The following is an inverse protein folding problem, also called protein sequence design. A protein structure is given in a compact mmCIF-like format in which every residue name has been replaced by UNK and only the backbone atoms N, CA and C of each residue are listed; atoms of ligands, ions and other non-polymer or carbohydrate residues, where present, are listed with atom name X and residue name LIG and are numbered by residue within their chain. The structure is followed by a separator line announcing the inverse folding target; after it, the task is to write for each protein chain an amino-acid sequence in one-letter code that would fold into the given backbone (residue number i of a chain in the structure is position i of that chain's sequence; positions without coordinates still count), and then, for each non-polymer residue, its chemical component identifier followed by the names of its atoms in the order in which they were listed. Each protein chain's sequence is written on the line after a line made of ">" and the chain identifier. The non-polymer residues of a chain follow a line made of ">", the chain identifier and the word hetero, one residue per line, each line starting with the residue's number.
data_IF_130086849141
#
_entry.id   IF_130086849141
#
_cell.length_a   1.000
_cell.length_b   1.000
_cell.length_c   1.000
_cell.angle_alpha   90.00
_cell.angle_beta   90.00
_cell.angle_gamma   90.00
#
_symmetry.space_group_name_H-M   'P 1'
#
loop_
_entity.id
_entity.type
_entity.pdbx_description
1 polymer ?
#
# COMPACT_ATOMS: atom_id res chain seq x y z
N UNK A 1 -17.04 4.46 17.15
CA UNK A 1 -17.29 3.21 17.40
C UNK A 1 -15.66 2.78 17.76
N UNK A 2 -15.14 2.09 19.02
CA UNK A 2 -13.83 1.56 18.88
C UNK A 2 -13.73 0.29 17.97
N UNK A 3 -12.60 1.01 17.35
CA UNK A 3 -12.16 0.06 16.53
C UNK A 3 -10.73 -0.97 16.20
N UNK A 4 -10.52 -1.09 17.03
CA UNK A 4 -9.66 -1.84 17.84
C UNK A 4 -9.74 -3.42 17.74
N UNK A 5 -10.96 -3.75 17.85
CA UNK A 5 -11.26 -5.06 17.65
C UNK A 5 -10.21 -5.70 16.33
N UNK A 6 -9.53 -6.76 16.40
CA UNK A 6 -9.20 -7.84 15.23
C UNK A 6 -9.63 -8.94 14.50
N UNK A 7 -10.13 -8.68 13.25
CA UNK A 7 -10.70 -10.05 12.84
C UNK A 7 -11.37 -11.24 13.81
N UNK A 8 -12.35 -11.65 13.35
CA UNK A 8 -12.61 -12.99 13.70
C UNK A 8 -11.49 -13.90 13.21
N UNK A 9 -11.09 -13.84 12.26
CA UNK A 9 -9.70 -14.96 11.69
C UNK A 9 -8.47 -14.43 11.99
N UNK A 10 -8.32 -13.69 13.03
CA UNK A 10 -7.47 -13.01 13.74
C UNK A 10 -6.84 -14.32 14.88
N UNK A 11 -5.60 -15.33 14.61
CA UNK A 11 -4.91 -15.02 15.34
C UNK A 11 -3.58 -15.60 15.62
N UNK A 12 -2.95 -14.46 16.97
CA UNK A 12 -1.97 -14.87 17.54
C UNK A 12 -1.76 -16.27 18.11
N UNK A 13 -0.76 -17.14 18.80
CA UNK A 13 -0.85 -17.64 19.54
C UNK A 13 -1.23 -17.01 21.00
N UNK A 14 -1.52 -17.65 22.08
CA UNK A 14 -2.22 -16.96 23.02
C UNK A 14 -1.12 -16.72 23.88
N UNK A 15 -0.16 -17.51 23.30
CA UNK A 15 1.57 -17.18 24.19
C UNK A 15 2.54 -16.13 23.48
N UNK A 16 1.85 -15.56 22.49
CA UNK A 16 2.72 -14.81 21.44
C UNK A 16 3.03 -13.63 22.30
N UNK A 17 4.36 -13.40 22.09
CA UNK A 17 5.03 -12.15 23.30
C UNK A 17 4.65 -10.91 22.44
N UNK A 18 4.19 -9.86 22.81
CA UNK A 18 3.59 -8.57 21.57
C UNK A 18 5.09 -8.21 20.54
N UNK A 19 4.03 -7.81 19.66
CA UNK A 19 4.81 -7.12 18.33
C UNK A 19 4.43 -5.90 18.45
N UNK A 20 5.25 -4.75 17.68
CA UNK A 20 4.88 -3.95 17.48
C UNK A 20 5.07 -3.69 15.79
N UNK A 21 3.59 -2.81 15.39
CA UNK A 21 3.13 -2.68 14.10
C UNK A 21 3.73 -0.95 14.17
N UNK A 22 4.24 -0.55 12.67
CA UNK A 22 4.75 0.48 12.10
C UNK A 22 4.11 1.07 10.48
N UNK A 23 3.23 1.97 10.55
CA UNK A 23 2.91 2.29 9.45
C UNK A 23 2.86 3.70 9.13
N UNK A 24 4.02 3.90 7.72
CA UNK A 24 4.90 4.95 7.61
C UNK A 24 4.56 5.48 6.19
N UNK A 25 3.39 6.48 6.59
CA UNK A 25 2.60 7.33 5.60
C UNK A 25 3.62 8.94 5.43
N UNK A 26 3.36 9.70 3.98
CA UNK A 26 3.90 10.43 3.36
C UNK A 26 3.83 11.46 4.30
N UNK A 27 2.42 11.61 5.12
CA UNK A 27 1.74 13.10 6.05
C UNK A 27 1.41 12.18 7.73
N UNK A 28 1.49 11.03 7.70
CA UNK A 28 1.26 10.16 8.94
C UNK A 28 2.15 9.15 9.27
N UNK A 29 2.51 9.38 10.66
CA UNK A 29 2.81 7.69 10.79
C UNK A 29 2.09 7.40 12.24
N UNK A 30 1.91 6.06 11.80
CA UNK A 30 1.16 5.38 12.86
C UNK A 30 1.80 4.24 13.74
N UNK A 31 1.89 3.85 14.89
CA UNK A 31 3.04 2.76 15.78
C UNK A 31 1.27 2.06 16.55
N UNK A 32 1.39 0.98 16.59
CA UNK A 32 0.59 0.04 17.79
C UNK A 32 1.48 -0.82 18.54
N UNK A 33 1.37 -1.43 19.30
CA UNK A 33 1.93 -2.64 20.42
C UNK A 33 0.58 -3.39 19.92
N UNK A 34 0.86 -4.97 19.50
CA UNK A 34 0.00 -6.13 19.70
C UNK A 34 0.16 -7.04 20.07
N UNK A 35 -1.01 -8.43 20.68
CA UNK A 35 -0.56 -9.30 21.48
C UNK A 35 -1.87 -10.12 21.03
N UNK A 36 -1.98 -11.26 21.12
CA UNK A 36 -2.82 -12.13 21.30
C UNK A 36 -4.36 -11.67 21.58
N UNK A 37 -4.64 -10.56 22.28
CA UNK A 37 -5.84 -10.00 23.22
C UNK A 37 -5.86 -9.07 21.42
N UNK A 38 -5.50 -8.55 21.24
CA UNK A 38 -5.43 -7.53 20.11
C UNK A 38 -4.32 -5.96 20.13
N UNK A 39 -4.86 -5.15 19.73
CA UNK A 39 -4.25 -3.63 19.84
C UNK A 39 -4.04 -3.16 21.18
N UNK A 40 -3.04 -3.42 21.73
CA UNK A 40 -3.15 -2.13 23.20
C UNK A 40 -2.87 -1.38 23.45
N UNK A 41 -2.26 -0.38 22.42
CA UNK A 41 -1.99 0.61 22.42
C UNK A 41 -1.44 1.19 20.73
N UNK A 42 -2.13 2.24 20.26
CA UNK A 42 -2.16 2.66 19.43
C UNK A 42 -1.55 4.48 19.35
N UNK A 43 -0.23 4.97 18.39
CA UNK A 43 -0.09 6.09 18.95
C UNK A 43 -0.42 6.63 17.03
N UNK A 44 -0.54 8.05 16.79
CA UNK A 44 -0.32 8.80 15.75
C UNK A 44 -0.08 10.01 15.42
N UNK A 45 0.50 10.10 14.77
CA UNK A 45 1.56 11.60 14.81
C UNK A 45 1.48 12.02 13.12
N UNK A 46 1.87 13.28 13.10
CA UNK A 46 2.24 14.02 11.81
C UNK A 46 3.51 13.14 11.28
N UNK A 47 4.13 12.12 9.76
CA UNK A 47 5.45 12.02 9.66
C UNK A 47 6.44 13.13 9.93
N UNK A 48 7.73 12.65 10.66
CA UNK A 48 8.88 13.79 10.95
C UNK A 48 9.20 14.04 9.24
N UNK A 49 9.42 15.14 9.00
CA UNK A 49 10.14 15.63 7.96
C UNK A 49 11.21 16.94 8.19
N UNK A 50 11.74 17.02 9.43
CA UNK A 50 12.84 17.81 10.03
C UNK A 50 13.63 17.55 10.72
N UNK A 51 14.92 18.25 10.59
CA UNK A 51 15.86 17.60 11.77
C UNK A 51 16.92 16.57 10.81
N UNK A 52 17.54 16.15 11.19
CA UNK A 52 18.57 15.03 10.48
C UNK A 52 17.67 13.93 9.88
N UNK A 53 19.06 13.29 8.67
CA UNK A 53 18.41 11.93 8.17
C UNK A 53 17.46 10.57 8.98
N UNK A 54 18.04 11.00 10.25
CA UNK A 54 17.66 9.74 11.09
C UNK A 54 16.23 10.19 11.85
N UNK A 55 15.71 11.47 11.79
CA UNK A 55 14.35 12.33 12.56
C UNK A 55 13.12 10.97 12.62
N UNK A 56 13.13 10.64 11.34
CA UNK A 56 12.41 9.33 11.29
C UNK A 56 12.03 7.97 12.02
N UNK A 57 13.36 7.60 11.32
CA UNK A 57 13.48 6.65 12.80
C UNK A 57 13.57 6.89 14.26
N UNK A 58 14.05 7.74 14.60
CA UNK A 58 14.20 8.26 15.79
C UNK A 58 12.18 8.84 17.04
N UNK A 59 11.83 9.36 15.46
CA UNK A 59 10.47 9.20 15.93
C UNK A 59 9.43 8.30 16.21
N UNK A 60 9.73 7.14 15.23
CA UNK A 60 9.01 5.61 15.47
C UNK A 60 9.74 4.99 16.50
N UNK A 61 10.99 4.84 17.16
CA UNK A 61 11.56 4.73 18.23
C UNK A 61 10.89 5.11 19.42
N UNK A 62 10.79 6.98 19.36
CA UNK A 62 9.91 7.10 20.65
C UNK A 62 8.68 7.16 20.94
N UNK A 63 8.23 6.93 19.83
CA UNK A 63 6.41 6.93 19.57
C UNK A 63 6.23 5.02 20.29
N UNK A 64 6.98 4.15 19.65
CA UNK A 64 6.92 2.63 20.08
C UNK A 64 7.15 2.58 21.49
N UNK A 65 8.21 3.18 22.25
CA UNK A 65 8.55 3.36 23.11
C UNK A 65 7.27 3.67 24.15
N UNK A 66 6.80 4.68 23.92
CA UNK A 66 5.66 5.72 24.55
C UNK A 66 4.49 4.68 24.59
N UNK A 67 3.79 4.43 23.43
CA UNK A 67 3.18 2.99 23.02
C UNK A 67 3.09 2.02 24.00
N UNK A 68 4.25 1.18 23.91
CA UNK A 68 4.66 0.37 25.18
C UNK A 68 4.39 0.43 26.32
N UNK A 69 4.57 1.91 27.09
CA UNK A 69 4.10 2.32 28.36
C UNK A 69 2.77 2.47 28.54
N UNK A 70 2.19 2.85 27.49
CA UNK A 70 0.63 2.98 27.77
C UNK A 70 0.18 1.77 27.70
N UNK A 71 0.39 0.43 26.77
CA UNK A 71 0.31 -0.35 26.65
C UNK A 71 0.83 -1.57 28.06
N UNK A 72 1.56 -0.96 28.72
CA UNK A 72 2.02 -1.76 29.98
C UNK A 72 2.70 -2.75 29.90
N UNK A 73 3.43 -2.34 28.41
CA UNK A 73 4.48 -3.38 28.03
C UNK A 73 6.12 -3.19 28.17
N UNK A 74 6.82 -3.63 28.41
CA UNK A 74 8.55 -3.53 28.40
C UNK A 74 8.73 -3.43 26.96
N UNK A 75 9.60 -2.21 26.73
CA UNK A 75 10.05 -2.04 25.08
C UNK A 75 11.02 -2.96 24.58
N UNK A 76 11.35 -3.92 25.74
CA UNK A 76 12.39 -5.31 25.46
C UNK A 76 12.07 -6.37 25.58
N UNK A 77 10.44 -6.06 25.91
CA UNK A 77 9.18 -7.60 25.85
C UNK A 77 9.35 -7.76 24.13
N UNK A 78 9.08 -6.34 23.39
CA UNK A 78 8.73 -6.30 22.10
C UNK A 78 9.80 -7.70 21.01
N UNK A 79 9.03 -8.88 20.61
CA UNK A 79 9.46 -9.77 19.90
C UNK A 79 9.85 -9.79 18.89
N UNK A 80 9.38 -8.68 17.80
CA UNK A 80 9.42 -8.28 16.73
C UNK A 80 8.92 -6.66 16.38
N UNK A 81 9.52 -6.11 15.53
CA UNK A 81 8.65 -4.68 15.09
C UNK A 81 8.51 -4.75 13.08
N UNK A 82 7.43 -5.09 12.96
CA UNK A 82 6.96 -4.91 11.36
C UNK A 82 6.45 -3.52 11.00
N UNK A 83 7.37 -2.88 10.19
CA UNK A 83 6.71 -2.26 9.10
C UNK A 83 6.62 -2.00 7.80
N UNK A 84 5.70 -1.13 7.64
CA UNK A 84 4.51 -0.89 6.60
C UNK A 84 5.23 0.56 5.97
N UNK A 85 5.79 0.85 4.83
CA UNK A 85 6.19 2.12 4.69
C UNK A 85 6.30 2.88 3.15
N UNK A 86 5.50 3.54 2.80
CA UNK A 86 5.26 4.08 1.63
C UNK A 86 7.48 4.10 0.95
N UNK A 87 6.63 3.88 -0.59
CA UNK A 87 8.35 4.06 -0.99
C UNK A 87 8.45 4.97 -2.20
N UNK A 88 9.77 5.26 -2.74
CA UNK A 88 10.68 4.03 -2.46
C UNK A 88 11.45 3.98 -1.90
N UNK A 89 11.96 3.00 -1.99
CA UNK A 89 13.57 1.94 -1.32
C UNK A 89 14.88 2.21 -1.51
N UNK A 90 16.09 2.58 -1.38
CA UNK A 90 17.37 1.74 -1.45
C UNK A 90 18.11 1.10 -0.56
N UNK A 91 18.50 0.26 -1.03
CA UNK A 91 19.11 -0.50 -0.10
C UNK A 91 20.85 -0.44 0.32
N UNK A 92 20.89 0.38 1.60
CA UNK A 92 22.32 0.37 1.91
C UNK A 92 22.74 -0.36 2.91
N UNK A 93 24.27 -1.21 2.98
CA UNK A 93 24.70 -1.73 3.63
C UNK A 93 23.48 -3.13 4.63
N UNK A 94 22.37 -3.47 3.69
CA UNK A 94 21.90 -5.03 3.98
C UNK A 94 20.51 -4.02 4.51
N UNK A 95 20.53 -2.94 5.04
CA UNK A 95 19.19 -1.80 5.05
C UNK A 95 18.18 -0.76 4.73
N UNK A 96 16.91 -0.67 4.56
CA UNK A 96 15.96 0.03 3.85
C UNK A 96 16.53 1.01 4.53
N UNK A 97 16.73 2.06 3.40
CA UNK A 97 16.58 3.44 3.24
C UNK A 97 15.45 4.51 2.62
N UNK A 98 14.61 5.05 3.73
CA UNK A 98 13.50 5.67 2.62
C UNK A 98 13.76 6.77 1.64
N UNK A 99 13.45 6.52 0.46
CA UNK A 99 13.45 7.63 -0.37
C UNK A 99 12.60 8.48 -1.05
N UNK A 100 11.32 8.53 -0.64
CA UNK A 100 10.07 8.93 -0.74
C UNK A 100 10.30 10.63 -0.90
N UNK A 101 9.75 10.62 -2.16
CA UNK A 101 9.59 12.27 -2.82
C UNK A 101 9.00 13.01 -1.75
N UNK A 102 7.75 12.40 -0.98
CA UNK A 102 6.71 13.37 -0.02
C UNK A 102 6.92 13.32 1.19
N UNK A 103 8.73 12.57 1.55
CA UNK A 103 9.40 12.98 3.04
C UNK A 103 10.68 13.24 2.26
N UNK A 104 10.97 12.68 1.75
CA UNK A 104 13.05 13.30 1.35
C UNK A 104 13.06 14.52 0.59
N UNK A 105 13.20 15.42 0.91
CA UNK A 105 12.90 16.96 -0.10
C UNK A 105 14.64 17.10 -1.03
N UNK A 106 15.10 16.31 -0.66
CA UNK A 106 16.68 15.99 -1.81
C UNK A 106 16.16 15.41 -2.83
N UNK A 107 15.06 14.83 -2.72
CA UNK A 107 14.29 13.88 -3.85
C UNK A 107 13.43 14.29 -4.50
N UNK A 108 12.75 15.20 -4.00
CA UNK A 108 11.65 15.49 -4.34
C UNK A 108 11.22 17.07 -5.36
N UNK A 109 12.35 17.47 -4.80
CA UNK A 109 13.10 18.90 -5.56
C UNK A 109 12.55 19.75 -5.29
N UNK A 110 12.81 21.13 -5.39
CA UNK A 110 12.43 22.30 -4.68
C UNK A 110 11.13 23.08 -5.18
N UNK A 111 10.35 22.39 -6.05
CA UNK A 111 8.73 22.60 -6.22
C UNK A 111 7.87 21.83 -5.11
N UNK A 112 8.30 21.37 -3.95
CA UNK A 112 7.51 20.46 -3.21
C UNK A 112 7.73 21.06 -2.04
N UNK A 113 8.44 22.29 -1.61
CA UNK A 113 8.37 22.88 -0.80
C UNK A 113 8.74 22.29 0.83
N UNK A 114 9.20 20.79 0.61
CA UNK A 114 10.15 20.13 2.28
C UNK A 114 10.91 20.70 2.76
N UNK A 115 11.09 20.86 3.93
CA UNK A 115 11.81 21.59 4.94
C UNK A 115 13.18 21.19 5.59
N UNK A 116 13.19 19.92 4.47
CA UNK A 116 14.71 18.60 4.53
C UNK A 116 15.21 18.69 3.14
N UNK A 117 16.57 18.84 2.96
CA UNK A 117 17.06 18.43 2.15
C UNK A 117 18.18 16.82 1.68
N UNK A 118 17.15 15.79 2.53
CA UNK A 118 17.23 14.50 2.35
C UNK A 118 16.63 13.41 1.01
N UNK A 119 17.93 13.03 1.15
CA UNK A 119 17.84 12.40 -0.58
C UNK A 119 17.71 10.63 0.29
N UNK A 120 17.71 10.70 1.08
CA UNK A 120 17.24 9.28 2.06
C UNK A 120 16.88 9.73 3.70
N UNK A 121 15.91 8.66 4.07
CA UNK A 121 15.93 8.71 5.36
C UNK A 121 16.18 7.75 5.97
N UNK A 122 17.17 7.19 6.84
CA UNK A 122 17.35 6.21 7.77
C UNK A 122 16.07 5.83 8.21
N UNK A 123 15.69 4.01 8.30
CA UNK A 123 14.71 3.60 8.65
C UNK A 123 14.64 2.61 9.43
N UNK A 124 15.58 1.77 8.64
CA UNK A 124 15.72 -0.09 9.24
C UNK A 124 16.77 0.31 9.88
N UNK A 125 17.65 0.71 9.92
CA UNK A 125 19.24 0.48 10.48
C UNK A 125 19.09 0.82 12.09
N UNK A 126 18.38 2.04 12.03
CA UNK A 126 18.56 2.60 13.99
C UNK A 126 17.35 1.62 14.68
N UNK A 127 15.61 1.41 14.16
CA UNK A 127 15.58 0.17 14.22
C UNK A 127 15.93 -1.06 14.65
N UNK A 128 16.86 -1.45 13.69
CA UNK A 128 17.65 -2.51 14.50
C UNK A 128 18.88 -2.81 15.06
N UNK A 129 19.27 -1.28 15.54
CA UNK A 129 19.98 -1.34 16.73
C UNK A 129 18.97 -1.56 18.14
N UNK A 130 17.83 -1.10 18.40
CA UNK A 130 17.03 -0.80 19.05
C UNK A 130 16.71 -2.44 19.47
N UNK A 131 16.03 -2.86 18.55
CA UNK A 131 15.33 -4.42 18.54
C UNK A 131 15.90 -5.56 17.20
N UNK A 132 15.89 -6.76 18.10
CA UNK A 132 16.76 -7.74 17.24
C UNK A 132 15.99 -8.17 15.41
N UNK A 133 14.62 -8.09 15.98
CA UNK A 133 14.15 -9.04 14.56
C UNK A 133 12.84 -7.25 13.90
N UNK A 134 13.32 -6.63 13.27
CA UNK A 134 12.78 -5.85 12.56
C UNK A 134 12.57 -5.98 11.21
N UNK A 135 11.82 -5.90 10.34
CA UNK A 135 11.31 -6.14 9.08
C UNK A 135 10.41 -4.66 8.59
N UNK A 136 10.73 -4.86 7.25
CA UNK A 136 10.35 -3.28 6.69
C UNK A 136 9.93 -4.07 5.18
N UNK A 137 9.31 -3.21 4.85
CA UNK A 137 8.60 -3.56 3.54
C UNK A 137 7.65 -2.52 2.92
N UNK A 138 7.63 -2.45 1.70
CA UNK A 138 6.54 -1.38 1.18
C UNK A 138 5.14 -1.94 1.45
N UNK A 139 4.28 -0.53 1.66
CA UNK A 139 2.90 -0.60 2.23
C UNK A 139 1.97 -1.70 1.15
N UNK A 140 2.55 -1.79 0.02
CA UNK A 140 1.71 -2.63 -0.96
C UNK A 140 1.95 -4.39 -0.94
N UNK A 141 3.21 -4.52 -0.59
CA UNK A 141 4.01 -6.02 -0.30
C UNK A 141 3.45 -6.22 1.02
N UNK A 142 3.32 -5.21 1.85
CA UNK A 142 3.08 -5.79 3.20
C UNK A 142 1.38 -6.09 3.44
N UNK A 143 0.29 -5.03 2.85
CA UNK A 143 -0.53 -5.42 2.34
C UNK A 143 -0.73 -7.10 1.97
N UNK A 144 -0.02 -6.85 0.50
CA UNK A 144 -0.27 -8.18 0.06
C UNK A 144 0.05 -9.67 1.25
N UNK A 145 0.87 -9.36 1.86
CA UNK A 145 1.16 -10.33 3.07
C UNK A 145 -0.26 -10.59 3.73
N UNK A 146 -0.43 -9.22 4.50
CA UNK A 146 -1.79 -9.50 5.15
C UNK A 146 -3.33 -10.11 4.57
N UNK A 147 -3.68 -9.77 3.35
CA UNK A 147 -3.94 -10.46 2.30
C UNK A 147 -4.09 -11.84 2.01
N UNK A 148 -3.28 -12.01 2.10
CA UNK A 148 -2.40 -14.08 1.85
C UNK A 148 -2.80 -14.33 2.89
N UNK A 149 -2.67 -13.83 4.55
CA UNK A 149 -2.32 -14.47 5.51
C UNK A 149 -3.95 -14.46 6.35
N UNK A 150 -4.84 -13.44 5.87
CA UNK A 150 -6.44 -13.04 6.58
C UNK A 150 -7.18 -12.76 5.82
N UNK A 151 -6.87 -12.29 4.22
CA UNK A 151 -7.89 -11.84 3.52
C UNK A 151 -8.34 -12.93 2.09
N UNK A 152 -8.37 -11.99 0.97
CA UNK A 152 -8.83 -12.51 -0.36
C UNK A 152 -7.67 -13.67 -0.98
N UNK A 153 -6.34 -13.39 -0.68
CA UNK A 153 -5.65 -13.92 -1.27
C UNK A 153 -5.17 -15.39 -0.87
N UNK A 154 -6.26 -16.13 -0.25
CA UNK A 154 -5.86 -17.50 0.46
C UNK A 154 -7.33 -18.56 0.08
N UNK A 155 -6.63 -20.12 0.09
CA UNK A 155 -8.23 -20.63 -0.35
C UNK A 155 -8.59 -21.82 1.14
N UNK A 156 -9.52 -21.72 1.51
CA UNK A 156 -9.43 -22.36 2.82
C UNK A 156 -8.20 -21.61 3.78
N UNK A 157 -7.50 -22.11 4.12
CA UNK A 157 -6.28 -21.89 4.98
C UNK A 157 -5.02 -21.93 4.37
N UNK A 158 -5.19 -22.02 3.26
CA UNK A 158 -3.73 -21.74 2.44
C UNK A 158 -3.43 -20.30 1.53
N UNK A 159 -2.76 -20.11 1.70
CA UNK A 159 -2.02 -18.88 0.67
C UNK A 159 -1.91 -18.43 0.00
N UNK A 160 -2.31 -18.30 -1.08
CA UNK A 160 -2.02 -18.74 -2.68
C UNK A 160 -0.44 -18.25 -3.26
N UNK A 161 -0.29 -19.07 -4.24
CA UNK A 161 1.63 -18.81 -4.78
C UNK A 161 1.60 -18.07 -5.29
N UNK A 162 0.45 -18.04 -6.26
CA UNK A 162 0.88 -16.96 -7.68
C UNK A 162 -0.63 -15.89 -7.48
N UNK A 163 -0.10 -14.42 -7.01
CA UNK A 163 -1.15 -13.49 -6.60
C UNK A 163 -0.15 -11.84 -6.26
N UNK A 164 -1.19 -10.90 -6.73
CA UNK A 164 -0.70 -9.94 -6.14
C UNK A 164 -1.95 -9.11 -5.46
N UNK A 165 -2.05 -8.11 -4.99
CA UNK A 165 -2.02 -7.40 -4.13
C UNK A 165 -2.34 -5.49 -4.59
N UNK A 166 -3.68 -5.04 -4.78
CA UNK A 166 -3.28 -3.49 -6.01
C UNK A 166 -4.36 -2.84 -4.88
N UNK A 167 -3.66 -1.43 -5.00
CA UNK A 167 -4.56 -0.72 -3.74
C UNK A 167 -4.27 0.24 -5.22
N UNK A 168 -6.00 0.86 -4.74
CA UNK A 168 -6.34 2.19 -5.95
C UNK A 168 -6.80 2.84 -5.00
N UNK A 169 -5.83 4.01 -4.50
CA UNK A 169 -6.07 5.10 -3.60
C UNK A 169 -5.40 6.27 -4.51
N UNK A 170 -5.25 7.26 -3.15
CA UNK A 170 -4.19 8.35 -3.68
C UNK A 170 -3.44 8.43 -5.14
N UNK A 171 -2.76 7.04 -4.67
CA UNK A 171 -1.95 6.36 -5.64
C UNK A 171 -1.80 5.02 -6.23
N UNK A 172 -1.09 4.10 -6.74
CA UNK A 172 -1.47 3.45 -7.02
C UNK A 172 0.27 2.43 -6.43
N UNK A 173 -0.35 1.19 -5.51
CA UNK A 173 0.60 0.48 -5.43
C UNK A 173 0.59 -1.09 -5.82
N UNK A 174 1.44 -2.05 -6.16
CA UNK A 174 1.33 -2.94 -6.37
C UNK A 174 2.14 -4.23 -5.68
N UNK A 175 1.66 -5.19 -4.45
CA UNK A 175 2.55 -6.42 -4.07
C UNK A 175 2.15 -7.06 -4.91
N UNK A 176 3.40 -8.10 -4.88
CA UNK A 176 3.26 -9.38 -5.94
C UNK A 176 4.23 -10.48 -5.42
N UNK A 177 3.46 -11.74 -5.35
CA UNK A 177 3.80 -12.81 -4.74
C UNK A 177 3.92 -13.84 -6.05
N UNK A 178 4.97 -14.86 -6.38
CA UNK A 178 5.46 -15.85 -7.13
C UNK A 178 5.69 -16.89 -6.65
N UNK A 179 5.10 -18.03 -7.04
CA UNK A 179 6.00 -19.32 -6.32
C UNK A 179 6.20 -19.16 -4.61
N UNK A 180 4.91 -18.71 -3.96
CA UNK A 180 4.99 -18.25 -2.56
C UNK A 180 5.89 -17.40 -2.15
N UNK A 181 6.68 -17.04 -3.14
CA UNK A 181 7.93 -15.80 -2.63
C UNK A 181 6.70 -14.42 -2.51
N UNK A 182 7.65 -13.27 -1.87
CA UNK A 182 7.10 -12.44 -2.14
C UNK A 182 8.45 -11.67 -2.75
N UNK A 183 7.97 -10.95 -4.15
CA UNK A 183 8.68 -9.95 -4.90
C UNK A 183 9.66 -8.90 -3.95
N UNK A 184 10.51 -8.81 -3.69
CA UNK A 184 10.85 -7.53 -3.58
C UNK A 184 11.78 -6.58 -4.46
N UNK A 185 12.68 -7.70 -5.56
CA UNK A 185 13.73 -7.00 -6.16
C UNK A 185 15.01 -6.51 -5.71
N UNK A 186 15.69 -5.68 -5.92
CA UNK A 186 17.03 -5.42 -5.57
C UNK A 186 16.66 -4.51 -4.35
N UNK A 187 16.01 -3.58 -4.10
CA UNK A 187 15.60 -2.23 -3.24
C UNK A 187 14.56 -2.67 -2.55
N UNK A 188 13.36 -3.61 -2.46
CA UNK A 188 12.77 -3.68 -2.22
C UNK A 188 11.15 -3.40 -2.62
N UNK A 189 11.87 -2.60 -3.99
CA UNK A 189 10.66 -1.74 -5.02
C UNK A 189 9.86 -2.72 -6.01
N UNK A 190 10.33 -4.09 -5.75
CA UNK A 190 9.62 -4.89 -7.06
C UNK A 190 7.73 -4.67 -6.44
N UNK A 191 6.64 -4.69 -7.78
CA UNK A 191 5.83 -4.05 -7.71
C UNK A 191 5.17 -2.64 -7.66
N UNK A 192 6.50 -1.70 -8.27
CA UNK A 192 5.60 -0.57 -8.57
C UNK A 192 5.11 -0.21 -9.96
N UNK A 193 4.40 -0.89 -9.83
CA UNK A 193 3.55 -1.24 -11.57
C UNK A 193 2.19 0.18 -11.62
N UNK A 194 2.43 0.85 -10.76
CA UNK A 194 1.15 2.34 -10.79
C UNK A 194 2.22 2.80 -12.09
N UNK A 195 3.87 2.52 -12.47
CA UNK A 195 4.42 3.24 -12.77
C UNK A 195 4.89 2.50 -14.30
N UNK A 196 3.70 1.54 -14.81
CA UNK A 196 3.67 0.87 -15.95
C UNK A 196 3.28 1.81 -17.11
N UNK A 197 3.81 1.94 -18.14
CA UNK A 197 3.30 2.84 -19.32
C UNK A 197 2.32 2.09 -20.04
N UNK A 198 0.81 2.76 -20.31
CA UNK A 198 -0.01 2.22 -20.87
C UNK A 198 -0.95 2.98 -21.95
N UNK A 199 -0.33 4.02 -22.28
CA UNK A 199 -0.44 5.46 -23.19
C UNK A 199 0.48 6.33 -23.23
N UNK A 200 0.79 6.84 -24.38
CA UNK A 200 1.44 8.39 -24.47
C UNK A 200 0.58 9.82 -23.90
N UNK A 201 -0.45 10.02 -23.50
CA UNK A 201 -1.00 10.68 -23.34
C UNK A 201 -0.39 11.94 -22.08
N UNK A 202 -0.11 12.99 -22.99
CA UNK A 202 0.51 14.22 -22.49
C UNK A 202 0.23 14.96 -21.74
N UNK A 203 -1.02 14.71 -21.01
CA UNK A 203 -1.44 15.33 -19.79
C UNK A 203 -1.71 14.66 -18.66
N UNK A 204 -1.22 13.50 -18.82
CA UNK A 204 -1.27 12.11 -17.79
C UNK A 204 0.42 12.33 -17.19
N UNK A 205 0.81 13.73 -16.42
CA UNK A 205 1.48 13.91 -15.64
C UNK A 205 1.83 12.76 -14.11
N UNK A 206 2.88 12.14 -14.30
CA UNK A 206 2.61 11.41 -12.56
C UNK A 206 3.58 12.26 -11.72
N UNK A 207 3.58 12.29 -10.41
CA UNK A 207 4.27 12.67 -9.97
C UNK A 207 5.74 12.07 -9.62
N UNK A 208 5.96 11.06 -10.63
CA UNK A 208 7.86 10.45 -10.51
C UNK A 208 8.18 11.27 -11.62
N UNK A 209 7.52 12.24 -12.73
CA UNK A 209 7.66 12.79 -13.44
C UNK A 209 7.62 12.28 -14.88
N UNK A 210 7.27 10.86 -15.03
CA UNK A 210 6.63 9.88 -15.95
C UNK A 210 5.11 10.62 -16.71
N UNK A 211 5.25 10.49 -18.35
CA UNK A 211 3.61 10.79 -18.69
C UNK A 211 3.02 9.56 -19.41
N UNK A 212 1.94 9.22 -18.73
CA UNK A 212 1.09 8.05 -19.65
C UNK A 212 1.35 6.77 -18.78
N UNK A 213 1.75 6.50 -17.52
CA UNK A 213 1.97 5.65 -16.90
C UNK A 213 0.48 5.47 -15.87
N UNK A 214 0.59 4.24 -15.51
CA UNK A 214 -1.20 3.89 -14.43
C UNK A 214 -1.43 4.78 -13.57
N UNK A 215 0.01 5.32 -12.46
CA UNK A 215 -0.71 5.97 -11.81
C UNK A 215 -1.01 7.65 -12.16
N UNK A 216 -0.22 8.03 -13.50
CA UNK A 216 -0.59 9.54 -13.90
C UNK A 216 -1.66 9.14 -14.17
N UNK A 217 -2.39 8.49 -14.77
CA UNK A 217 -3.57 8.43 -15.71
C UNK A 217 -5.13 8.13 -15.05
N UNK A 218 -4.88 7.35 -13.52
CA UNK A 218 -5.99 6.72 -12.79
C UNK A 218 -5.97 6.94 -11.65
N UNK A 219 -4.78 7.32 -10.72
CA UNK A 219 -4.45 7.74 -9.45
C UNK A 219 -5.70 8.63 -8.81
N UNK A 220 -6.34 8.23 -7.48
CA UNK A 220 -7.22 9.50 -6.90
C UNK A 220 -6.98 10.54 -7.03
N UNK A 221 -5.26 11.17 -6.88
CA UNK A 221 -4.60 12.56 -7.63
C UNK A 221 -4.51 12.93 -9.04
N UNK A 222 -4.68 11.87 -9.72
CA UNK A 222 -4.51 12.18 -11.49
C UNK A 222 -5.69 12.35 -11.57
N UNK A 223 -6.75 11.74 -11.31
CA UNK A 223 -8.10 12.12 -10.98
C UNK A 223 -8.53 13.50 -10.99
N UNK A 224 -8.48 13.77 -10.26
CA UNK A 224 -8.58 15.65 -9.53
C UNK A 224 -7.59 16.25 -10.37
N UNK A 225 -6.36 15.83 -10.74
CA UNK A 225 -6.18 16.83 -11.65
C UNK A 225 -6.28 17.04 -12.95
N UNK A 226 -6.67 15.87 -13.98
CA UNK A 226 -7.04 15.87 -15.20
C UNK A 226 -8.62 16.01 -15.31
N UNK A 227 -9.50 16.35 -14.19
CA UNK A 227 -10.57 15.82 -14.44
C UNK A 227 -11.47 17.17 -14.08
N UNK A 228 -10.78 17.86 -12.67
CA UNK A 228 -11.11 19.14 -12.04
C UNK A 228 -11.74 20.47 -13.29
N UNK A 229 -10.98 20.38 -14.35
CA UNK A 229 -11.59 21.61 -15.40
C UNK A 229 -12.65 20.90 -16.15
N UNK A 230 -13.30 19.67 -15.88
CA UNK A 230 -14.58 19.44 -16.28
C UNK A 230 -15.53 19.59 -15.35
N UNK A 231 -15.32 19.85 -14.06
CA UNK A 231 -16.28 20.31 -12.93
C UNK A 231 -16.39 18.70 -12.05
N UNK A 232 -15.17 18.27 -12.38
CA UNK A 232 -14.94 16.76 -11.27
C UNK A 232 -14.18 17.13 -10.20
N UNK A 233 -13.84 17.93 -8.94
CA UNK A 233 -12.81 17.98 -8.28
C UNK A 233 -12.26 17.07 -7.93
N UNK A 234 -12.67 15.57 -7.80
CA UNK A 234 -12.16 14.45 -7.20
C UNK A 234 -12.36 13.34 -7.94
N UNK A 235 -12.26 12.31 -7.52
CA UNK A 235 -12.99 10.99 -7.50
C UNK A 235 -14.29 10.51 -6.74
N UNK A 236 -14.29 11.09 -5.60
CA UNK A 236 -15.76 11.33 -5.37
C UNK A 236 -16.80 12.21 -6.00
N UNK A 237 -16.35 13.49 -6.19
CA UNK A 237 -17.25 14.05 -7.39
C UNK A 237 -17.81 13.53 -8.57
N UNK A 238 -16.31 12.77 -9.09
CA UNK A 238 -16.74 11.65 -10.60
C UNK A 238 -17.81 10.66 -10.62
N UNK A 239 -17.82 9.94 -9.32
CA UNK A 239 -18.47 8.91 -9.42
C UNK A 239 -19.99 9.33 -8.93
N UNK A 240 -19.88 10.66 -8.29
CA UNK A 240 -21.41 11.09 -7.54
C UNK A 240 -21.98 11.37 -8.87
N UNK A 241 -21.20 12.16 -9.98
CA UNK A 241 -21.56 12.95 -11.03
C UNK A 241 -22.06 11.62 -11.77
N UNK A 242 -21.35 10.82 -12.16
CA UNK A 242 -21.98 9.73 -12.79
C UNK A 242 -23.25 8.39 -12.19
N UNK A 243 -23.33 8.32 -10.87
CA UNK A 243 -24.55 7.92 -9.87
C UNK A 243 -25.70 8.32 -10.43
N UNK A 244 -25.60 9.92 -10.21
CA UNK A 244 -26.67 10.37 -11.12
C UNK A 244 -27.06 10.80 -12.37
N UNK A 245 -26.31 10.40 -13.53
CA UNK A 245 -26.94 9.76 -14.46
C UNK A 245 -25.89 11.11 -15.87
N UNK A 246 -24.75 11.42 -15.05
CA UNK A 246 -23.87 12.22 -16.18
C UNK A 246 -23.42 11.14 -17.01
N UNK A 247 -23.62 11.20 -18.06
CA UNK A 247 -22.92 10.30 -19.52
C UNK A 247 -21.44 10.56 -19.07
N UNK A 248 -21.17 11.56 -19.22
CA UNK A 248 -19.90 12.49 -19.66
C UNK A 248 -18.76 11.72 -18.33
N UNK A 249 -19.45 11.59 -17.12
CA UNK A 249 -18.64 11.23 -15.41
C UNK A 249 -19.14 9.36 -15.92
N UNK A 250 -19.35 8.73 -16.56
CA UNK A 250 -19.27 7.49 -16.95
C UNK A 250 -18.77 7.07 -17.82
N UNK A 251 -18.68 7.40 -19.34
CA UNK A 251 -17.55 7.15 -20.00
C UNK A 251 -15.95 7.57 -19.35
N UNK A 252 -15.88 8.69 -18.38
CA UNK A 252 -14.69 8.75 -17.95
C UNK A 252 -13.84 7.84 -16.70
N UNK A 253 -15.18 7.27 -16.25
CA UNK A 253 -15.05 5.89 -15.31
C UNK A 253 -14.44 4.55 -16.47
N UNK A 254 -15.72 4.78 -17.10
CA UNK A 254 -14.59 3.42 -18.47
C UNK A 254 -13.76 3.22 -18.90
N UNK A 255 -13.14 4.49 -19.27
CA UNK A 255 -11.45 4.88 -19.74
C UNK A 255 -10.76 4.62 -18.06
N UNK A 256 -10.98 4.81 -17.24
CA UNK A 256 -10.09 4.56 -15.94
C UNK A 256 -10.27 3.07 -15.56
N UNK A 257 -11.27 2.29 -16.14
CA UNK A 257 -11.55 0.73 -15.81
C UNK A 257 -10.30 0.58 -17.24
N UNK A 258 -10.67 0.48 -18.22
CA UNK A 258 -9.79 0.27 -19.07
C UNK A 258 -8.36 0.39 -19.27
N UNK A 259 -7.74 1.03 -18.29
CA UNK A 259 -6.46 1.34 -18.04
C UNK A 259 -5.93 0.40 -17.07
N UNK A 260 -6.63 0.49 -15.74
CA UNK A 260 -6.90 -0.42 -15.20
C UNK A 260 -7.05 -1.51 -15.43
N UNK A 261 -7.65 -1.85 -16.41
CA UNK A 261 -8.08 -3.33 -17.00
C UNK A 261 -6.37 -3.95 -18.04
N UNK A 262 -5.80 -3.15 -18.73
CA UNK A 262 -4.58 -3.25 -19.06
C UNK A 262 -3.30 -3.41 -18.25
N UNK A 263 -3.50 -2.66 -17.01
CA UNK A 263 -2.39 -2.86 -15.92
C UNK A 263 -2.33 -4.20 -15.48
N UNK A 264 -3.49 -4.68 -14.77
CA UNK A 264 -4.23 -5.84 -14.38
C UNK A 264 -3.55 -7.21 -15.18
N UNK A 265 -4.27 -6.90 -17.11
CA UNK A 265 -3.93 -8.06 -17.91
C UNK A 265 -2.29 -8.35 -17.84
N UNK A 266 -1.86 -7.24 -18.16
CA UNK A 266 0.56 -7.28 -17.86
C UNK A 266 0.68 -7.86 -17.08
N UNK A 267 0.10 -7.94 -15.50
CA UNK A 267 0.38 -8.48 -14.64
C UNK A 267 0.04 -9.88 -14.68
N UNK A 268 -1.00 -10.39 -15.35
CA UNK A 268 -1.31 -11.48 -14.92
C UNK A 268 -0.69 -12.22 -16.00
N UNK A 269 -0.54 -11.97 -17.26
CA UNK A 269 0.43 -12.56 -18.18
C UNK A 269 1.72 -12.77 -18.29
N UNK A 270 2.21 -11.70 -17.45
CA UNK A 270 3.78 -11.82 -16.86
C UNK A 270 4.23 -12.32 -15.77
N UNK A 271 3.36 -12.95 -14.92
CA UNK A 271 3.50 -13.29 -13.85
C UNK A 271 2.45 -14.99 -13.38
N UNK A 272 1.87 -15.17 -14.54
CA UNK A 272 0.62 -16.57 -14.32
C UNK A 272 0.12 -15.91 -13.24
N UNK A 273 -0.57 -15.14 -12.69
CA UNK A 273 -1.40 -14.97 -11.36
C UNK A 273 -2.64 -15.85 -11.40
N UNK A 274 -2.79 -16.29 -9.70
CA UNK A 274 -4.19 -17.35 -9.85
C UNK A 274 -5.29 -16.42 -9.42
N UNK A 275 -5.26 -15.07 -8.73
CA UNK A 275 -5.60 -13.95 -8.21
C UNK A 275 -5.09 -12.64 -8.27
N UNK A 276 -6.18 -12.12 -8.27
CA UNK A 276 -5.35 -10.43 -7.61
C UNK A 276 -6.54 -9.57 -7.07
N UNK A 277 -6.24 -9.29 -5.39
CA UNK A 277 -7.33 -8.87 -4.61
C UNK A 277 -6.86 -7.24 -4.54
N UNK A 278 -8.08 -6.39 -5.04
CA UNK A 278 -8.13 -4.52 -5.34
C UNK A 278 -8.62 -4.58 -4.13
N UNK A 279 -7.55 -3.26 -3.59
CA UNK A 279 -8.27 -2.47 -1.86
C UNK A 279 -8.13 -0.78 -2.39
N UNK A 280 -7.68 -0.26 -1.59
CA UNK A 280 -7.50 0.98 -1.56
C UNK A 280 -8.50 2.06 -1.66
N UNK A 281 -8.73 3.16 -1.31
CA UNK A 281 -10.20 4.32 -0.79
C UNK A 281 -10.64 4.57 -2.36
N UNK A 282 -10.19 4.92 -3.23
CA UNK A 282 -11.15 4.73 -4.78
C UNK A 282 -11.25 3.53 -5.19
N UNK A 283 -11.08 2.51 -5.06
CA UNK A 283 -11.64 1.01 -5.73
C UNK A 283 -13.39 0.98 -4.52
N UNK A 284 -12.11 0.85 -3.06
CA UNK A 284 -13.39 0.00 -2.02
C UNK A 284 -14.78 0.68 -2.46
N UNK A 285 -14.57 2.14 -2.26
CA UNK A 285 -15.71 3.02 -1.85
C UNK A 285 -17.25 2.66 -3.51
N UNK A 286 -16.21 2.61 -4.04
CA UNK A 286 -17.04 2.15 -6.00
C UNK A 286 -16.77 0.93 -6.31
N UNK A 287 -16.60 -0.41 -5.66
CA UNK A 287 -16.08 -1.62 -5.77
C UNK A 287 -17.55 -1.92 -6.37
N UNK A 288 -18.54 -1.74 -6.35
CA UNK A 288 -19.62 -3.11 -7.15
C UNK A 288 -20.03 -2.39 -8.42
N UNK A 289 -19.23 -0.89 -8.51
CA UNK A 289 -19.06 -0.45 -10.09
C UNK A 289 -18.03 -0.82 -10.60
N UNK A 290 -16.83 -0.92 -10.30
CA UNK A 290 -16.15 -1.11 -10.95
C UNK A 290 -14.94 -2.32 -10.78
N UNK A 291 -15.53 -3.80 -10.29
CA UNK A 291 -15.11 -4.72 -10.22
C UNK A 291 -16.08 -5.72 -11.15
N UNK A 292 -16.94 -5.53 -11.21
CA UNK A 292 -17.83 -5.95 -13.09
C UNK A 292 -16.86 -5.55 -14.62
N UNK A 293 -16.89 -4.22 -14.10
CA UNK A 293 -15.73 -3.63 -15.36
C UNK A 293 -14.28 -3.89 -15.78
N UNK A 294 -13.85 -4.39 -14.24
CA UNK A 294 -12.62 -4.41 -14.29
C UNK A 294 -12.34 -6.12 -14.83
N UNK A 295 -13.29 -6.96 -14.27
CA UNK A 295 -13.09 -8.22 -15.10
C UNK A 295 -13.72 -8.48 -16.64
N UNK A 296 -14.58 -7.83 -16.74
CA UNK A 296 -15.32 -7.78 -18.49
C UNK A 296 -13.61 -7.00 -19.28
N UNK A 297 -12.56 -6.45 -18.86
CA UNK A 297 -11.60 -5.80 -19.62
C UNK A 297 -10.42 -7.08 -19.90
N UNK A 298 -10.62 -8.07 -19.04
CA UNK A 298 -9.68 -9.04 -19.10
C UNK A 298 -10.06 -10.15 -19.58
N UNK A 299 -11.43 -10.77 -19.42
CA UNK A 299 -12.63 -11.78 -19.95
C UNK A 299 -12.44 -12.41 -21.07
N UNK A 300 -11.96 -13.45 -22.03
CA UNK A 300 -11.68 -13.55 -22.83
C UNK A 300 -10.25 -12.83 -23.80
N UNK A 301 -9.23 -12.72 -22.96
CA UNK A 301 -8.22 -11.97 -23.77
C UNK A 301 -7.15 -13.33 -22.86
N UNK A 302 -6.41 -13.82 -24.33
CA UNK A 302 -5.54 -14.84 -24.17
C UNK A 302 -5.87 -15.88 -23.07
N UNK A 303 -6.97 -16.43 -23.34
CA UNK A 303 -7.98 -16.98 -22.32
C UNK A 303 -6.71 -18.11 -21.41
N UNK A 304 -5.67 -18.66 -22.24
CA UNK A 304 -4.93 -19.75 -21.62
C UNK A 304 -4.21 -19.40 -20.25
N UNK A 305 -3.93 -17.68 -20.26
CA UNK A 305 -3.24 -17.27 -19.15
C UNK A 305 -4.65 -16.16 -18.33
N UNK A 306 -5.62 -15.48 -18.95
CA UNK A 306 -6.46 -15.07 -18.21
C UNK A 306 -7.94 -16.10 -17.50
N UNK A 307 -8.13 -16.87 -17.85
CA UNK A 307 -9.64 -18.07 -17.48
C UNK A 307 -8.35 -18.47 -15.98
N UNK A 308 -9.25 -18.74 -15.40
CA UNK A 308 -9.36 -19.03 -13.97
C UNK A 308 -8.34 -18.22 -13.39
N UNK A 309 -7.86 -16.84 -13.59
CA UNK A 309 -7.55 -15.60 -12.67
C UNK A 309 -8.36 -14.86 -11.73
N UNK A 310 -8.50 -14.74 -10.89
CA UNK A 310 -9.57 -14.05 -10.20
C UNK A 310 -9.68 -13.09 -10.08
N UNK A 311 -10.11 -11.95 -10.44
CA UNK A 311 -10.46 -10.24 -9.91
C UNK A 311 -10.89 -10.41 -8.66
N UNK A 312 -10.75 -9.64 -7.14
CA UNK A 312 -11.74 -9.72 -6.12
C UNK A 312 -11.44 -8.99 -5.48
N UNK A 313 -12.21 -7.98 -4.99
CA UNK A 313 -12.04 -7.12 -3.81
C UNK A 313 -11.78 -7.85 -2.83
N UNK A 314 -10.72 -6.69 -2.29
CA UNK A 314 -9.68 -6.97 -0.58
C UNK A 314 -11.04 -7.54 0.56
N UNK A 315 -10.39 -8.81 0.75
CA UNK A 315 -11.04 -9.18 2.08
C UNK A 315 -10.77 -8.53 3.26
N UNK A 316 -9.66 -7.81 3.52
CA UNK A 316 -9.33 -6.73 4.86
C UNK A 316 -10.29 -5.88 4.64
N UNK A 317 -10.44 -5.19 3.39
CA UNK A 317 -11.58 -4.36 3.44
C UNK A 317 -10.43 -2.90 3.34
N UNK A 318 -10.92 -1.91 3.74
CA UNK A 318 -10.14 -0.79 5.02
C UNK A 318 -9.41 -0.90 5.42
N UNK A 319 -9.09 -2.35 6.30
CA UNK A 319 -8.03 -2.19 7.24
C UNK A 319 -6.90 -2.97 7.05
N UNK A 320 -6.80 -3.25 5.47
CA UNK A 320 -5.74 -3.88 5.32
C UNK A 320 -4.57 -3.12 5.73
N UNK A 321 -4.70 -2.01 5.80
CA UNK A 321 -3.41 -1.05 6.22
C UNK A 321 -3.23 -1.37 7.53
N UNK A 322 -3.63 -1.56 8.38
CA UNK A 322 -4.01 -1.66 10.16
C UNK A 322 -3.39 -3.34 10.36
N UNK A 323 -3.16 -4.09 8.96
CA UNK A 323 -2.76 -5.73 9.19
C UNK A 323 -1.47 -5.67 8.38
N UNK A 324 -1.47 -4.92 7.40
CA UNK A 324 0.25 -4.47 6.72
C UNK A 324 1.60 -4.69 7.48
N UNK A 325 1.35 -4.19 8.57
CA UNK A 325 2.71 -4.25 9.63
C UNK A 325 2.55 -5.51 10.46
N UNK A 326 1.57 -5.97 10.65
CA UNK A 326 1.34 -6.92 11.61
C UNK A 326 1.59 -8.43 10.84
N UNK A 327 1.55 -8.57 9.38
CA UNK A 327 1.55 -9.56 8.36
C UNK A 327 3.26 -9.81 7.92
N UNK A 328 3.88 -8.96 8.59
CA UNK A 328 5.43 -9.19 8.21
C UNK A 328 6.16 -9.64 9.55
N UNK A 329 5.18 -9.71 10.81
CA UNK A 329 6.02 -10.07 12.10
C UNK A 329 5.07 -11.23 12.83
N UNK A 330 3.52 -11.65 12.94
CA UNK A 330 2.96 -12.28 12.85
C UNK A 330 3.30 -13.76 12.87
#
# INVERSE_FOLDING_TARGET
>A
MNDNTLPDCFQLPVDAAPVACVDVGGTKLAVSVVDARGVLARLVEPTAKEGAHDALALQIIRMLEQSCQNADVEPDALCAVGVSSCGPFLMRAGCVELAAPNICGGMAGPARGLPNDWHTALLEAPLRQRWSRVRVENDAVAALAAERRWGALREATEPLANCAYVTWSTGIGVGLCVDGHLLRGKNGNAGHAGHLFVCDNMDALCGCGNVGDVEGLIAGNAISRRFAHLGYADAAALFAAAQSGDGRAAALIDELCRIMGRALYDLIVTLDLQRISIGGSVFWHHRELLLPKLRAQIQGKLAALTDGCGIVSAGLGQRVGDFAALALVA
#
